data_IF_333473560294
#
_entry.id   IF_333473560294
#
_cell.length_a   1.000
_cell.length_b   1.000
_cell.length_c   1.000
_cell.angle_alpha   90.00
_cell.angle_beta   90.00
_cell.angle_gamma   90.00
#
_symmetry.space_group_name_H-M   'P 1'
#
loop_
_entity.id
_entity.type
_entity.pdbx_description
1 polymer ?
#
# COMPACT_ATOMS: atom_id res chain seq x y z
N UNK A 1 17.19 -28.13 18.04
CA UNK A 1 16.89 -26.34 18.87
C UNK A 1 15.83 -26.71 19.18
N UNK A 2 15.97 -27.00 21.03
CA UNK A 2 14.21 -26.70 21.46
C UNK A 2 13.66 -25.69 21.59
N UNK A 3 12.59 -25.48 22.55
CA UNK A 3 11.87 -24.17 22.91
C UNK A 3 12.79 -23.61 23.85
N UNK A 4 13.69 -23.76 24.27
CA UNK A 4 14.50 -23.15 25.53
C UNK A 4 15.43 -22.50 24.63
N UNK A 5 16.19 -23.49 23.41
CA UNK A 5 17.29 -23.23 22.89
C UNK A 5 17.02 -21.43 22.46
N UNK A 6 15.27 -21.51 21.54
CA UNK A 6 14.85 -20.61 20.81
C UNK A 6 14.73 -19.35 21.81
N UNK A 7 14.17 -19.19 22.95
CA UNK A 7 13.82 -18.61 23.76
C UNK A 7 15.47 -17.97 24.59
N UNK A 8 16.80 -18.91 24.48
CA UNK A 8 17.63 -18.24 24.69
C UNK A 8 18.05 -17.28 24.16
N UNK A 9 18.54 -17.96 22.53
CA UNK A 9 18.44 -16.89 21.76
C UNK A 9 17.87 -16.22 21.27
N UNK A 10 16.80 -15.82 21.08
CA UNK A 10 16.02 -14.51 21.18
C UNK A 10 16.49 -13.66 22.21
N UNK A 11 16.33 -14.09 23.81
CA UNK A 11 16.58 -13.39 24.82
C UNK A 11 18.13 -12.30 24.42
N UNK A 12 19.14 -13.51 24.04
CA UNK A 12 20.31 -12.54 24.08
C UNK A 12 20.70 -12.32 23.21
N UNK A 13 20.28 -11.79 21.95
CA UNK A 13 20.18 -11.07 20.68
C UNK A 13 19.20 -9.86 20.72
N UNK A 14 18.06 -10.03 21.16
CA UNK A 14 17.63 -8.56 21.02
C UNK A 14 18.05 -7.87 22.64
N UNK A 15 18.60 -8.44 23.91
CA UNK A 15 18.74 -7.70 24.68
C UNK A 15 20.03 -7.53 24.81
N UNK A 16 21.14 -7.34 24.03
CA UNK A 16 22.47 -7.10 23.36
C UNK A 16 22.90 -6.51 22.59
N UNK A 17 21.80 -6.16 21.31
CA UNK A 17 22.06 -5.11 19.63
C UNK A 17 22.12 -3.67 20.60
N UNK A 18 23.22 -3.08 20.95
CA UNK A 18 23.58 -1.88 21.23
C UNK A 18 24.07 -1.82 19.71
N UNK A 19 23.43 -0.90 18.83
CA UNK A 19 23.92 -0.03 18.02
C UNK A 19 23.98 -0.23 16.55
N UNK A 20 23.22 -1.80 16.08
CA UNK A 20 23.10 -1.90 14.92
C UNK A 20 22.01 -1.26 14.27
N UNK A 21 22.41 -0.47 13.26
CA UNK A 21 21.20 -0.18 12.36
C UNK A 21 21.32 -1.02 11.27
N UNK A 22 19.92 -1.18 10.57
CA UNK A 22 20.05 -1.53 9.25
C UNK A 22 20.27 -0.45 8.37
N UNK A 23 21.28 -0.11 8.12
CA UNK A 23 21.64 1.21 6.91
C UNK A 23 20.99 1.01 5.62
N UNK A 24 19.73 1.82 5.48
CA UNK A 24 19.21 2.03 4.17
C UNK A 24 20.02 3.53 4.37
N UNK A 25 20.00 4.21 3.39
CA UNK A 25 19.95 5.76 2.50
C UNK A 25 18.83 6.42 3.07
N UNK A 26 19.08 7.39 4.42
CA UNK A 26 18.11 7.75 5.51
C UNK A 26 17.52 8.98 4.29
N UNK A 27 18.44 9.74 3.76
CA UNK A 27 17.92 10.26 2.41
C UNK A 27 17.09 10.47 1.59
N UNK A 28 17.28 8.76 1.11
CA UNK A 28 16.63 7.76 -0.14
C UNK A 28 15.21 7.40 0.42
N UNK A 29 14.84 7.35 1.74
CA UNK A 29 14.13 6.85 2.78
C UNK A 29 12.63 7.68 3.24
N UNK A 30 13.80 9.70 3.30
CA UNK A 30 12.81 10.50 3.70
C UNK A 30 11.95 10.89 2.24
N UNK A 31 13.08 10.81 0.88
CA UNK A 31 12.37 11.45 0.16
C UNK A 31 10.90 10.15 -0.70
N UNK A 32 11.48 8.72 0.08
CA UNK A 32 10.65 7.93 -0.71
C UNK A 32 8.81 8.14 0.23
N UNK A 33 9.29 7.97 1.36
CA UNK A 33 8.42 8.50 2.59
C UNK A 33 7.26 9.92 1.66
N UNK A 34 8.20 11.29 1.51
CA UNK A 34 7.49 11.84 1.42
C UNK A 34 6.51 12.19 -0.13
N UNK A 35 7.41 11.39 -1.11
CA UNK A 35 6.73 10.78 -2.44
C UNK A 35 5.69 9.95 -2.42
N UNK A 36 5.68 8.49 -1.25
CA UNK A 36 4.76 7.60 -1.39
C UNK A 36 3.16 8.03 -0.65
N UNK A 37 3.89 8.85 0.37
CA UNK A 37 2.64 10.23 1.18
C UNK A 37 1.64 11.19 0.51
N UNK A 38 2.70 11.58 -0.86
CA UNK A 38 1.95 12.22 -1.50
C UNK A 38 0.96 11.90 -2.53
N UNK A 39 1.34 10.72 -3.17
CA UNK A 39 1.01 10.04 -3.95
C UNK A 39 -0.22 9.12 -3.55
N UNK A 40 -0.39 8.89 -1.98
CA UNK A 40 -1.41 7.84 -1.19
C UNK A 40 -2.58 9.49 -0.94
N UNK A 41 -1.93 10.82 -0.53
CA UNK A 41 -2.60 12.06 -0.06
C UNK A 41 -3.80 11.80 -1.39
N UNK A 42 -2.64 11.89 -2.92
CA UNK A 42 -3.49 12.65 -4.34
C UNK A 42 -4.88 11.54 -4.17
N UNK A 43 -4.18 10.24 -4.25
CA UNK A 43 -5.34 9.30 -4.44
C UNK A 43 -6.47 9.33 -3.77
N UNK A 44 -6.31 9.11 -2.45
CA UNK A 44 -7.10 9.56 -1.36
C UNK A 44 -8.19 10.54 -2.25
N UNK A 45 -7.97 12.04 -2.36
CA UNK A 45 -9.11 12.84 -3.34
C UNK A 45 -9.70 11.88 -4.09
N UNK A 46 -8.92 11.23 -5.08
CA UNK A 46 -9.70 10.68 -6.50
C UNK A 46 -10.86 9.43 -5.92
N UNK A 47 -10.69 8.78 -5.08
CA UNK A 47 -11.17 7.63 -3.88
C UNK A 47 -12.32 8.22 -3.67
N UNK A 48 -12.44 9.43 -2.88
CA UNK A 48 -13.32 10.28 -2.58
C UNK A 48 -14.17 10.58 -3.24
N UNK A 49 -14.11 11.39 -4.59
CA UNK A 49 -14.72 11.50 -5.84
C UNK A 49 -15.10 10.85 -5.73
N UNK A 50 -14.87 9.52 -6.47
CA UNK A 50 -15.45 7.97 -6.78
C UNK A 50 -16.86 7.86 -5.74
N UNK A 51 -16.51 7.74 -4.90
CA UNK A 51 -17.05 7.21 -3.87
C UNK A 51 -18.50 8.35 -2.68
N UNK A 52 -18.45 9.73 -3.39
CA UNK A 52 -19.19 10.66 -3.46
C UNK A 52 -19.95 10.67 -4.43
N UNK A 53 -19.78 10.41 -5.70
CA UNK A 53 -20.30 9.78 -7.39
C UNK A 53 -21.34 8.38 -6.80
N UNK A 54 -20.71 7.49 -6.43
CA UNK A 54 -21.12 6.84 -5.95
C UNK A 54 -22.17 6.46 -5.12
N UNK A 55 -22.25 7.83 -3.91
CA UNK A 55 -22.81 7.62 -2.30
C UNK A 55 -24.41 8.59 -3.53
N UNK A 56 -24.05 9.43 -4.29
CA UNK A 56 -24.82 10.24 -4.74
C UNK A 56 -26.04 9.37 -5.33
N UNK A 57 -25.57 8.48 -5.94
CA UNK A 57 -26.10 7.77 -6.83
C UNK A 57 -27.00 6.47 -6.51
N UNK A 58 -26.62 6.06 -5.58
CA UNK A 58 -27.36 5.05 -4.55
C UNK A 58 -28.29 5.74 -3.83
N UNK A 59 -28.10 7.63 -3.26
CA UNK A 59 -29.11 8.06 -3.25
C UNK A 59 -30.61 8.46 -3.95
N UNK A 60 -30.67 7.87 -5.50
CA UNK A 60 -31.65 7.95 -6.64
C UNK A 60 -31.95 6.36 -7.18
N UNK A 61 -33.23 6.04 -6.61
CA UNK A 61 -33.67 4.56 -6.75
C UNK A 61 -33.97 4.21 -8.65
N UNK A 62 -33.57 5.24 -9.61
CA UNK A 62 -33.98 5.13 -10.99
C UNK A 62 -32.43 5.02 -11.54
N UNK A 63 -31.53 4.82 -10.42
CA UNK A 63 -29.94 4.72 -10.75
C UNK A 63 -29.61 3.27 -10.57
N UNK A 64 -30.72 2.43 -9.34
CA UNK A 64 -30.43 1.38 -8.74
C UNK A 64 -30.61 0.56 -9.50
N UNK A 65 -30.19 -0.83 -9.57
CA UNK A 65 -30.40 -2.01 -10.23
C UNK A 65 -31.22 -3.15 -9.54
N UNK A 66 -32.03 -3.66 -10.21
CA UNK A 66 -32.87 -4.73 -9.65
C UNK A 66 -31.57 -5.87 -8.93
N UNK A 67 -31.69 -6.25 -7.86
CA UNK A 67 -32.90 -6.44 -6.98
C UNK A 67 -32.94 -5.44 -5.73
N UNK A 68 -31.81 -4.41 -5.65
CA UNK A 68 -31.47 -3.59 -4.63
C UNK A 68 -32.38 -2.49 -4.43
N UNK A 69 -33.59 -1.92 -5.68
CA UNK A 69 -34.38 -0.76 -5.37
C UNK A 69 -35.38 -0.81 -4.48
N UNK A 70 -36.17 0.20 -4.45
CA UNK A 70 -37.54 0.45 -3.14
C UNK A 70 -38.08 -0.70 -3.71
N UNK A 71 -38.64 -1.57 -2.52
CA UNK A 71 -39.61 -2.30 -2.36
C UNK A 71 -39.23 -3.78 -2.88
N UNK A 72 -37.79 -3.81 -3.13
CA UNK A 72 -37.12 -5.39 -3.59
C UNK A 72 -36.30 -5.98 -2.27
N UNK A 73 -36.06 -7.19 -2.26
CA UNK A 73 -35.50 -8.09 -1.23
C UNK A 73 -34.11 -7.87 -0.61
N UNK A 74 -33.34 -6.61 -1.87
CA UNK A 74 -32.20 -6.24 -0.84
C UNK A 74 -32.24 -4.43 -1.11
N UNK A 75 -33.13 -3.79 -0.76
CA UNK A 75 -33.42 -2.43 -0.59
C UNK A 75 -32.27 -1.82 0.45
N UNK A 76 -31.96 -2.64 1.11
CA UNK A 76 -31.68 -2.04 2.18
C UNK A 76 -29.89 -1.96 1.65
N UNK A 77 -28.85 -2.62 0.77
CA UNK A 77 -27.80 -2.49 0.65
C UNK A 77 -27.35 -1.01 0.26
N UNK A 78 -27.78 0.09 -0.73
CA UNK A 78 -27.45 1.42 -0.87
C UNK A 78 -27.17 1.97 -0.02
N UNK A 79 -28.26 2.14 1.29
CA UNK A 79 -27.87 2.97 2.42
C UNK A 79 -26.86 2.59 3.13
N UNK A 80 -26.67 0.88 3.47
CA UNK A 80 -25.28 0.48 4.09
C UNK A 80 -24.27 0.77 3.14
N UNK A 81 -24.12 0.24 1.97
CA UNK A 81 -23.06 0.81 1.19
C UNK A 81 -22.56 2.50 1.66
N UNK A 82 -23.12 3.14 1.59
CA UNK A 82 -22.60 5.12 1.69
C UNK A 82 -22.60 4.36 3.27
N UNK A 83 -22.95 3.74 4.20
CA UNK A 83 -22.22 4.43 5.75
C UNK A 83 -21.44 3.40 5.59
N UNK A 84 -20.68 2.61 4.86
CA UNK A 84 -19.51 1.73 5.04
C UNK A 84 -18.35 2.22 4.40
N UNK A 85 -18.56 3.24 3.28
CA UNK A 85 -18.00 4.18 2.41
C UNK A 85 -17.40 5.21 2.91
N UNK A 86 -18.39 5.47 4.23
CA UNK A 86 -18.05 6.94 4.94
C UNK A 86 -17.04 6.40 5.98
N UNK A 87 -17.56 5.34 6.76
CA UNK A 87 -16.06 4.94 7.64
C UNK A 87 -15.75 4.57 7.39
N UNK A 88 -14.97 4.03 6.09
CA UNK A 88 -13.45 3.52 5.04
C UNK A 88 -13.37 5.21 5.15
N UNK A 89 -13.44 5.78 4.52
CA UNK A 89 -12.93 7.41 4.50
C UNK A 89 -12.22 7.98 5.43
N UNK A 90 -13.35 7.62 6.54
CA UNK A 90 -12.54 8.19 7.79
C UNK A 90 -11.58 7.44 8.63
N UNK A 91 -11.23 5.98 8.22
CA UNK A 91 -10.09 5.54 8.49
C UNK A 91 -9.19 6.16 7.60
N UNK A 92 -9.04 5.84 6.39
CA UNK A 92 -8.40 6.76 5.31
C UNK A 92 -7.68 7.87 5.29
N UNK A 93 -9.12 8.88 6.17
CA UNK A 93 -8.38 10.19 6.10
C UNK A 93 -7.25 10.40 7.60
N UNK A 94 -7.63 9.61 8.64
CA UNK A 94 -6.78 9.45 9.83
C UNK A 94 -5.51 8.75 9.11
N UNK A 95 -5.35 7.84 8.63
CA UNK A 95 -3.51 7.12 7.95
C UNK A 95 -3.02 8.18 7.01
N UNK A 96 -3.97 8.95 6.35
CA UNK A 96 -3.14 9.97 5.57
C UNK A 96 -2.76 11.22 6.50
N UNK A 97 -3.73 11.39 7.68
CA UNK A 97 -2.81 12.93 8.78
C UNK A 97 -2.11 11.88 9.49
N UNK A 98 -1.91 10.83 9.71
CA UNK A 98 -0.84 10.51 11.00
C UNK A 98 0.78 10.07 10.15
N UNK A 99 0.48 9.80 9.13
CA UNK A 99 1.66 9.09 8.44
C UNK A 99 2.20 10.17 7.12
N UNK A 100 2.56 11.12 7.94
CA UNK A 100 2.75 12.63 7.14
C UNK A 100 4.19 12.67 7.38
N UNK A 101 4.94 12.68 6.10
CA UNK A 101 6.34 13.39 6.20
C UNK A 101 7.33 13.59 7.81
N UNK A 102 8.14 13.28 8.82
CA UNK A 102 8.41 14.03 9.63
C UNK A 102 9.14 15.33 8.42
N UNK A 103 9.16 16.54 9.58
CA UNK A 103 9.99 17.68 9.56
C UNK A 103 11.77 17.74 9.86
N UNK A 104 12.66 17.67 8.21
CA UNK A 104 14.07 17.31 8.83
C UNK A 104 14.78 19.11 8.03
N UNK A 105 13.69 19.97 7.36
CA UNK A 105 14.53 21.22 6.35
C UNK A 105 15.08 22.14 7.37
N UNK A 106 14.25 22.66 8.86
CA UNK A 106 15.17 23.51 9.83
C UNK A 106 16.08 23.05 10.77
N UNK A 107 16.86 21.59 10.16
CA UNK A 107 18.16 21.06 11.44
C UNK A 107 19.33 21.80 10.80
N UNK A 108 19.97 22.31 12.28
CA UNK A 108 21.48 22.49 12.07
C UNK A 108 22.42 21.33 11.72
N UNK A 109 22.81 21.41 10.81
CA UNK A 109 24.23 20.31 10.93
C UNK A 109 24.89 19.39 12.11
N UNK A 110 25.11 20.69 13.16
CA UNK A 110 25.97 20.88 14.33
C UNK A 110 25.35 20.75 15.56
N UNK A 111 23.85 21.00 15.47
CA UNK A 111 22.86 20.40 16.75
C UNK A 111 22.97 19.49 17.28
N UNK A 112 23.45 18.66 18.07
CA UNK A 112 23.11 17.60 18.52
C UNK A 112 22.13 17.74 20.00
N UNK A 113 21.90 18.90 20.11
CA UNK A 113 20.70 18.85 21.31
C UNK A 113 19.58 18.61 21.77
N UNK A 114 18.62 18.43 20.27
CA UNK A 114 17.41 17.61 19.87
C UNK A 114 17.45 16.86 18.58
N UNK A 115 18.65 16.04 18.67
CA UNK A 115 18.21 14.78 17.77
C UNK A 115 16.62 13.92 18.11
N UNK A 116 15.75 14.16 17.16
CA UNK A 116 14.38 13.40 17.63
C UNK A 116 14.49 12.14 17.45
N UNK A 117 13.73 11.61 18.57
CA UNK A 117 13.88 10.39 19.22
C UNK A 117 12.33 9.66 18.62
N UNK A 118 12.32 8.42 18.14
CA UNK A 118 11.20 7.51 17.97
C UNK A 118 10.97 6.64 19.07
N UNK A 119 9.51 6.85 20.00
CA UNK A 119 9.49 5.73 21.08
C UNK A 119 8.62 5.28 20.95
N UNK A 120 8.18 3.70 21.84
CA UNK A 120 7.53 2.96 21.57
C UNK A 120 6.08 3.29 21.22
N UNK A 121 5.76 4.52 21.98
CA UNK A 121 4.41 5.07 21.45
C UNK A 121 4.13 5.42 20.22
N UNK A 122 5.40 6.41 19.57
CA UNK A 122 4.99 6.25 17.80
C UNK A 122 4.84 4.82 17.41
N UNK A 123 5.77 4.17 17.57
CA UNK A 123 5.77 2.65 16.72
C UNK A 123 3.83 1.95 16.96
N UNK A 124 3.77 2.23 18.41
CA UNK A 124 2.28 1.93 18.67
C UNK A 124 1.60 2.11 18.07
N UNK A 125 1.47 3.53 17.84
CA UNK A 125 0.33 4.40 17.23
C UNK A 125 0.15 4.13 15.84
N UNK A 126 1.61 3.84 15.09
CA UNK A 126 1.59 3.78 13.78
C UNK A 126 0.83 2.43 13.23
N UNK A 127 1.24 1.30 14.25
CA UNK A 127 1.01 -0.30 14.21
C UNK A 127 -0.61 -0.51 14.44
N UNK A 128 -1.34 -0.03 15.12
CA UNK A 128 -2.38 0.25 15.51
C UNK A 128 -3.16 0.91 14.50
N UNK A 129 -2.66 1.90 13.90
CA UNK A 129 -3.34 2.81 12.95
C UNK A 129 -3.66 1.88 11.68
N UNK A 130 -2.11 1.47 11.28
CA UNK A 130 -2.40 0.01 10.14
C UNK A 130 -3.11 -0.97 10.42
N UNK A 131 -3.32 -1.48 11.37
CA UNK A 131 -4.13 -2.47 11.49
C UNK A 131 -5.59 -2.15 11.53
N UNK A 132 -5.93 -1.08 11.90
CA UNK A 132 -7.50 -0.56 12.38
C UNK A 132 -7.94 -0.79 10.43
N UNK A 133 -6.78 -0.03 9.72
CA UNK A 133 -6.98 0.18 8.36
C UNK A 133 -7.35 -1.10 7.76
N UNK A 134 -6.33 -2.12 7.94
CA UNK A 134 -6.13 -3.24 6.76
C UNK A 134 -7.44 -4.38 7.17
N UNK A 135 -7.87 -3.99 8.75
CA UNK A 135 -8.77 -5.11 8.86
C UNK A 135 -9.99 -4.42 8.62
N UNK A 136 -10.29 -3.19 8.86
CA UNK A 136 -12.15 -2.52 8.67
C UNK A 136 -12.03 -2.66 7.09
N UNK A 137 -11.40 -1.94 6.36
CA UNK A 137 -11.31 -2.21 5.13
C UNK A 137 -11.05 -3.69 4.06
N UNK A 138 -10.78 -4.49 5.09
CA UNK A 138 -10.91 -5.99 4.26
C UNK A 138 -12.50 -6.70 4.74
N UNK A 139 -12.41 -5.76 5.88
CA UNK A 139 -14.31 -6.74 5.94
C UNK A 139 -14.95 -5.96 5.25
N UNK A 140 -14.85 -4.54 5.26
CA UNK A 140 -15.44 -3.28 4.03
C UNK A 140 -16.00 -4.40 2.98
N UNK A 141 -14.18 -4.34 2.21
CA UNK A 141 -14.21 -4.95 1.10
C UNK A 141 -14.88 -6.34 0.81
N UNK A 142 -14.74 -6.94 1.99
CA UNK A 142 -15.40 -8.46 1.30
C UNK A 142 -16.98 -7.91 1.48
N UNK A 143 -17.42 -7.39 2.73
CA UNK A 143 -18.98 -6.68 2.25
C UNK A 143 -19.33 -6.57 1.12
N UNK A 144 -18.62 -5.56 0.61
CA UNK A 144 -18.66 -4.70 -0.68
C UNK A 144 -18.60 -5.56 -1.61
N UNK A 145 -17.95 -6.95 -1.96
CA UNK A 145 -18.01 -7.50 -2.80
C UNK A 145 -18.75 -8.55 -3.02
N UNK A 146 -19.30 -9.26 -1.58
CA UNK A 146 -20.52 -10.12 -1.72
C UNK A 146 -21.47 -9.06 -1.69
N UNK A 147 -22.50 -8.73 -1.11
CA UNK A 147 -23.65 -7.66 -1.05
C UNK A 147 -24.44 -9.11 -0.46
N UNK A 148 -24.17 -10.47 -0.09
CA UNK A 148 -24.88 -11.10 0.70
C UNK A 148 -25.74 -10.72 2.28
N UNK A 149 -26.90 -10.90 2.13
CA UNK A 149 -27.42 -10.63 3.30
C UNK A 149 -27.02 -11.39 5.06
N UNK A 150 -26.73 -12.74 4.53
CA UNK A 150 -26.30 -13.39 5.75
C UNK A 150 -25.07 -12.97 6.18
N UNK A 151 -23.89 -12.91 5.02
CA UNK A 151 -22.65 -12.22 5.56
C UNK A 151 -22.59 -10.86 6.37
N UNK A 152 -23.03 -10.06 5.68
CA UNK A 152 -24.24 -9.04 6.71
C UNK A 152 -24.36 -9.31 8.30
N UNK A 153 -25.38 -9.83 8.19
CA UNK A 153 -25.64 -9.98 9.24
C UNK A 153 -24.69 -10.78 10.23
N UNK A 154 -24.10 -11.72 10.11
CA UNK A 154 -22.71 -12.08 10.83
C UNK A 154 -22.12 -11.23 11.50
N UNK A 155 -21.59 -10.04 10.62
CA UNK A 155 -20.51 -9.05 11.06
C UNK A 155 -21.36 -8.15 11.85
N UNK A 156 -22.52 -7.67 11.75
CA UNK A 156 -23.48 -7.00 12.61
C UNK A 156 -24.13 -7.39 13.75
N UNK A 157 -24.57 -8.66 13.78
CA UNK A 157 -24.97 -9.49 14.78
C UNK A 157 -23.93 -9.65 16.05
N UNK A 158 -22.97 -9.85 15.82
CA UNK A 158 -21.67 -10.46 16.45
C UNK A 158 -21.24 -8.86 17.02
N UNK A 159 -21.24 -7.51 16.08
CA UNK A 159 -20.70 -6.53 16.16
C UNK A 159 -21.71 -5.99 18.01
N UNK A 160 -23.30 -6.00 17.24
CA UNK A 160 -24.10 -5.55 17.83
C UNK A 160 -24.88 -6.31 19.17
N UNK A 161 -24.47 -7.89 19.08
CA UNK A 161 -24.37 -8.77 20.40
C UNK A 161 -22.69 -8.42 21.76
N UNK A 162 -21.85 -7.86 20.88
CA UNK A 162 -21.00 -7.30 21.70
C UNK A 162 -21.05 -6.25 22.33
N UNK A 163 -21.40 -5.38 21.22
CA UNK A 163 -21.58 -4.05 21.82
C UNK A 163 -22.84 -4.06 23.18
N UNK A 164 -24.05 -4.57 22.82
CA UNK A 164 -24.83 -4.88 23.76
C UNK A 164 -24.50 -5.55 25.35
N UNK A 165 -22.74 -5.71 25.15
CA UNK A 165 -22.73 -6.55 26.73
C UNK A 165 -21.75 -5.59 27.00
N UNK A 166 -20.93 -4.73 26.53
CA UNK A 166 -19.75 -3.87 27.00
C UNK A 166 -20.83 -2.34 26.85
N UNK A 167 -21.30 -2.49 26.17
CA UNK A 167 -22.31 -0.65 26.75
C UNK A 167 -23.19 -0.74 27.84
N UNK A 168 -22.71 0.77 28.16
CA UNK A 168 -24.18 0.52 29.47
C UNK A 168 -25.58 0.81 28.85
N UNK A 169 -26.53 0.34 29.62
CA UNK A 169 -27.98 0.41 29.29
C UNK A 169 -28.45 1.80 29.32
N UNK A 170 -28.23 2.69 29.34
CA UNK A 170 -28.40 4.03 29.02
C UNK A 170 -28.21 4.27 27.56
N UNK A 171 -27.06 3.53 26.75
CA UNK A 171 -26.37 4.11 25.32
C UNK A 171 -27.13 2.92 24.51
N UNK A 172 -27.43 1.54 25.29
CA UNK A 172 -28.35 0.42 24.66
C UNK A 172 -29.73 0.60 24.35
N UNK A 173 -30.20 1.04 25.20
CA UNK A 173 -31.22 1.52 25.37
C UNK A 173 -31.94 2.67 24.35
N UNK A 174 -31.09 3.56 23.98
CA UNK A 174 -31.19 4.60 23.00
C UNK A 174 -31.36 4.07 21.68
N UNK A 175 -30.24 2.71 21.40
CA UNK A 175 -29.93 2.88 20.44
C UNK A 175 -30.85 1.48 19.93
N UNK A 176 -31.28 0.46 20.47
CA UNK A 176 -32.00 -0.64 19.86
C UNK A 176 -33.55 -0.46 20.55
N UNK A 177 -34.26 -0.72 19.50
CA UNK A 177 -36.12 -0.78 19.29
C UNK A 177 -35.99 -2.12 19.21
N UNK A 178 -37.64 -2.52 19.77
CA UNK A 178 -37.98 -3.44 19.83
C UNK A 178 -37.29 -4.75 18.18
N UNK A 179 -36.99 -4.16 17.17
CA UNK A 179 -36.93 -4.81 15.84
C UNK A 179 -35.42 -5.14 16.00
N UNK A 180 -34.47 -4.76 16.30
CA UNK A 180 -33.30 -4.63 16.71
C UNK A 180 -33.12 -5.62 17.91
N UNK A 181 -33.68 -5.64 19.20
CA UNK A 181 -33.77 -6.88 19.96
C UNK A 181 -34.18 -7.80 19.32
N UNK A 182 -34.89 -7.82 18.81
CA UNK A 182 -35.72 -9.08 18.04
C UNK A 182 -34.33 -9.91 17.63
N UNK A 183 -33.89 -9.19 16.53
CA UNK A 183 -32.79 -9.92 16.16
C UNK A 183 -31.58 -10.52 16.88
N UNK A 184 -31.42 -9.57 17.83
CA UNK A 184 -30.61 -9.60 18.63
C UNK A 184 -30.82 -11.24 19.55
N UNK A 185 -31.96 -11.56 20.24
CA UNK A 185 -32.52 -12.39 20.73
C UNK A 185 -32.35 -13.89 19.95
N UNK A 186 -32.91 -13.37 18.58
CA UNK A 186 -32.82 -14.70 17.30
C UNK A 186 -31.18 -15.51 17.46
N UNK A 187 -30.24 -14.21 17.34
CA UNK A 187 -28.94 -14.32 17.01
C UNK A 187 -28.85 -14.78 18.62
N UNK A 188 -29.12 -14.76 19.53
CA UNK A 188 -28.69 -15.10 21.13
C UNK A 188 -28.59 -16.44 21.68
N UNK A 189 -29.74 -17.28 21.21
CA UNK A 189 -30.54 -18.42 20.90
C UNK A 189 -28.93 -19.20 19.97
N UNK A 190 -27.91 -18.81 19.05
CA UNK A 190 -27.58 -19.77 18.72
C UNK A 190 -25.93 -19.83 19.43
N UNK A 191 -25.23 -20.80 18.96
CA UNK A 191 -24.47 -21.53 19.78
C UNK A 191 -23.01 -20.44 18.98
N UNK A 192 -21.47 -20.48 19.55
CA UNK A 192 -20.45 -19.68 19.21
C UNK A 192 -20.25 -20.66 17.63
N UNK A 193 -20.08 -21.83 17.86
CA UNK A 193 -19.89 -22.29 16.27
C UNK A 193 -20.84 -22.50 15.25
N UNK A 194 -22.08 -21.92 15.81
CA UNK A 194 -23.31 -21.22 14.76
C UNK A 194 -23.19 -20.01 14.18
N UNK A 195 -22.52 -19.55 14.54
CA UNK A 195 -22.72 -17.78 14.31
C UNK A 195 -22.44 -17.73 12.50
N UNK A 196 -21.55 -18.77 12.45
CA UNK A 196 -20.96 -18.15 11.18
C UNK A 196 -21.59 -19.34 10.10
N UNK A 197 -22.58 -20.21 10.51
CA UNK A 197 -23.13 -20.97 9.51
C UNK A 197 -24.60 -21.01 9.91
N UNK A 198 -26.07 -20.13 9.72
CA UNK A 198 -27.53 -20.56 10.25
C UNK A 198 -28.38 -19.97 9.42
N UNK A 199 -29.44 -19.84 9.86
CA UNK A 199 -30.48 -19.37 9.04
C UNK A 199 -30.73 -18.26 8.64
N UNK A 200 -29.94 -17.60 9.76
CA UNK A 200 -29.85 -15.54 9.75
C UNK A 200 -28.51 -15.11 9.04
N UNK A 201 -27.47 -16.19 9.67
CA UNK A 201 -26.25 -15.66 9.09
C UNK A 201 -24.87 -16.91 8.71
N UNK A 202 -24.52 -16.50 7.90
CA UNK A 202 -23.29 -17.08 6.80
C UNK A 202 -21.84 -16.09 6.38
N UNK A 203 -20.83 -16.95 6.86
CA UNK A 203 -19.34 -16.63 6.92
C UNK A 203 -18.70 -17.76 6.70
N UNK A 204 -18.64 -17.72 5.25
CA UNK A 204 -17.59 -19.04 4.55
C UNK A 204 -15.93 -18.32 5.18
N UNK A 205 -15.79 -17.42 5.45
CA UNK A 205 -14.34 -16.83 5.55
C UNK A 205 -14.32 -15.63 6.77
N UNK A 206 -14.25 -16.26 8.21
CA UNK A 206 -14.15 -16.03 9.03
C UNK A 206 -12.91 -15.20 9.75
N UNK A 207 -11.76 -15.64 9.31
CA UNK A 207 -10.56 -14.94 9.58
C UNK A 207 -10.07 -13.94 8.86
N UNK A 208 -9.12 -12.54 9.03
CA UNK A 208 -8.62 -12.07 7.97
C UNK A 208 -8.00 -12.45 7.09
N UNK A 209 -6.96 -13.26 7.64
CA UNK A 209 -6.33 -14.32 5.86
C UNK A 209 -7.06 -14.59 5.10
N UNK A 210 -7.93 -15.27 5.55
CA UNK A 210 -9.11 -16.27 4.44
C UNK A 210 -10.09 -15.07 3.73
N UNK A 211 -9.86 -13.85 4.31
CA UNK A 211 -11.02 -12.83 3.23
C UNK A 211 -10.20 -12.08 2.76
N UNK A 212 -8.63 -12.16 2.94
CA UNK A 212 -7.45 -11.50 1.72
C UNK A 212 -7.13 -12.78 0.42
N UNK A 213 -7.47 -13.75 1.03
CA UNK A 213 -7.28 -14.95 -0.35
C UNK A 213 -8.37 -15.26 -0.63
N UNK A 214 -9.52 -15.04 -0.55
CA UNK A 214 -10.46 -14.87 -0.95
C UNK A 214 -10.75 -13.40 -2.28
N UNK A 215 -10.50 -12.50 -1.35
CA UNK A 215 -10.92 -11.37 -2.68
C UNK A 215 -10.02 -11.05 -3.60
N UNK A 216 -8.33 -11.05 -2.90
CA UNK A 216 -7.44 -11.35 -4.12
C UNK A 216 -7.53 -12.29 -5.04
N UNK A 217 -8.01 -13.77 -5.11
CA UNK A 217 -8.66 -14.69 -5.87
C UNK A 217 -9.78 -14.46 -7.17
N UNK A 218 -10.75 -13.72 -6.27
CA UNK A 218 -11.87 -13.46 -6.83
C UNK A 218 -12.05 -11.67 -7.45
N UNK A 219 -11.38 -11.42 -7.33
CA UNK A 219 -11.06 -9.76 -7.80
C UNK A 219 -10.63 -9.91 -8.74
N UNK A 220 -11.02 -9.61 -10.50
CA UNK A 220 -10.36 -9.30 -11.48
C UNK A 220 -9.41 -8.53 -11.59
N UNK A 221 -7.79 -8.85 -11.03
CA UNK A 221 -6.67 -8.25 -11.49
C UNK A 221 -5.34 -8.73 -11.55
N UNK A 222 -5.27 -8.61 -13.01
CA UNK A 222 -3.56 -8.85 -13.38
C UNK A 222 -2.29 -8.56 -12.84
N UNK A 223 -2.44 -7.61 -12.10
CA UNK A 223 -1.02 -6.89 -11.84
C UNK A 223 -1.08 -6.71 -10.24
N UNK A 224 -1.57 -7.81 -9.58
CA UNK A 224 -1.97 -7.76 -8.05
C UNK A 224 0.09 -8.34 -7.92
N UNK A 225 0.64 -7.70 -7.03
CA UNK A 225 1.98 -8.27 -6.50
C UNK A 225 2.13 -9.21 -5.81
N UNK A 226 2.64 -10.74 -6.33
CA UNK A 226 2.58 -12.19 -6.03
C UNK A 226 2.81 -11.76 -4.18
N UNK A 227 3.23 -10.86 -3.94
CA UNK A 227 3.77 -10.96 -2.38
C UNK A 227 2.50 -10.21 -1.31
N UNK A 228 1.54 -10.11 -2.46
CA UNK A 228 0.34 -8.51 -1.22
C UNK A 228 -0.55 -9.15 -0.33
N UNK A 229 -0.48 -10.60 -0.63
CA UNK A 229 -1.27 -11.73 0.14
C UNK A 229 -0.87 -11.48 1.39
N UNK A 230 0.39 -11.84 1.05
CA UNK A 230 1.39 -12.11 2.62
C UNK A 230 1.79 -11.10 3.58
N UNK A 231 2.13 -10.06 2.98
CA UNK A 231 2.23 -8.70 3.13
C UNK A 231 1.22 -8.36 4.04
N UNK A 232 0.51 -8.29 3.28
CA UNK A 232 -1.82 -8.33 4.50
C UNK A 232 -1.47 -8.92 5.94
N UNK A 233 -1.12 -10.31 6.08
CA UNK A 233 -1.19 -11.07 6.64
C UNK A 233 -0.24 -10.61 7.40
N UNK A 234 1.12 -10.34 7.25
CA UNK A 234 2.48 -10.15 8.11
C UNK A 234 2.22 -9.07 8.67
N UNK A 235 1.99 -7.97 8.01
CA UNK A 235 0.80 -6.39 8.63
C UNK A 235 0.13 -6.86 9.92
N UNK A 236 -1.04 -7.50 9.50
CA UNK A 236 -1.90 -7.90 10.52
C UNK A 236 -1.48 -8.51 11.59
N UNK A 237 -0.54 -9.30 11.07
CA UNK A 237 -0.43 -10.52 12.29
C UNK A 237 0.87 -9.51 13.45
N UNK A 238 1.67 -9.01 12.75
CA UNK A 238 2.78 -8.11 13.22
C UNK A 238 2.45 -6.88 13.99
N UNK A 239 0.98 -6.54 13.77
CA UNK A 239 0.63 -4.99 14.09
C UNK A 239 -0.16 -5.24 15.73
N UNK A 240 -0.32 -6.78 15.35
CA UNK A 240 -1.10 -7.22 16.62
C UNK A 240 -0.51 -7.70 17.91
N UNK A 241 0.72 -8.83 17.63
CA UNK A 241 1.44 -9.00 18.07
C UNK A 241 2.51 -8.20 19.01
N UNK A 242 2.59 -6.61 17.93
CA UNK A 242 3.70 -5.78 18.20
C UNK A 242 2.95 -5.02 19.76
N UNK A 243 1.90 -5.32 19.85
CA UNK A 243 0.83 -4.36 20.93
C UNK A 243 1.02 -5.77 22.08
N UNK A 244 1.38 -6.73 21.96
CA UNK A 244 1.03 -7.66 23.17
C UNK A 244 2.60 -7.90 23.36
N UNK A 245 3.22 -8.01 22.64
CA UNK A 245 4.78 -8.38 23.42
C UNK A 245 5.84 -7.14 23.33
N UNK A 246 5.76 -6.19 22.54
CA UNK A 246 6.56 -5.28 22.85
C UNK A 246 8.02 -4.87 22.33
N UNK A 247 8.47 -6.74 22.51
CA UNK A 247 9.51 -7.13 22.78
C UNK A 247 10.68 -6.31 21.68
N UNK A 248 10.23 -6.44 20.62
CA UNK A 248 11.48 -5.73 19.25
C UNK A 248 11.13 -4.39 19.43
N UNK A 249 10.28 -3.50 19.84
CA UNK A 249 10.02 -2.09 19.42
C UNK A 249 10.65 -1.57 21.09
N UNK A 250 11.18 -2.05 21.89
CA UNK A 250 11.51 -1.70 23.43
C UNK A 250 13.34 -1.78 23.39
N UNK A 251 13.56 -2.98 22.37
CA UNK A 251 15.56 -2.66 22.19
C UNK A 251 15.59 -1.93 21.02
N UNK A 252 14.31 -1.08 20.16
CA UNK A 252 14.97 -0.03 19.37
C UNK A 252 14.57 1.78 19.81
N UNK A 253 13.85 1.46 20.90
CA UNK A 253 13.12 2.58 21.51
C UNK A 253 13.79 2.96 22.54
N UNK A 254 14.20 2.25 23.64
CA UNK A 254 14.19 1.94 24.95
C UNK A 254 15.82 2.34 25.87
N UNK A 255 16.60 1.84 24.72
CA UNK A 255 18.14 2.06 25.41
C UNK A 255 17.91 3.01 26.58
N UNK A 256 18.13 3.09 27.68
CA UNK A 256 18.36 4.50 28.48
C UNK A 256 20.02 4.58 28.66
N UNK A 257 21.06 4.26 27.73
CA UNK A 257 22.19 4.51 27.43
C UNK A 257 22.59 5.36 26.01
N UNK A 258 23.25 5.71 25.60
CA UNK A 258 23.50 6.64 24.65
C UNK A 258 23.64 5.50 23.39
N UNK A 259 22.64 6.67 22.54
CA UNK A 259 22.50 5.76 21.20
C UNK A 259 23.46 6.53 19.98
N UNK A 260 24.04 5.91 19.19
CA UNK A 260 24.97 5.94 18.38
C UNK A 260 24.03 6.80 17.54
N UNK A 261 24.64 8.37 16.78
CA UNK A 261 24.47 9.09 16.14
C UNK A 261 24.70 8.87 14.81
N UNK A 262 24.29 8.87 14.08
CA UNK A 262 24.20 8.64 12.46
C UNK A 262 24.07 10.15 11.88
N UNK A 263 24.97 10.28 10.36
CA UNK A 263 24.90 11.61 9.68
C UNK A 263 23.99 11.25 8.71
N UNK A 264 23.38 12.33 8.72
CA UNK A 264 22.37 12.50 7.11
C UNK A 264 22.74 13.89 6.62
N UNK A 265 22.25 14.10 5.31
CA UNK A 265 21.93 15.41 4.72
C UNK A 265 20.78 16.06 4.88
N UNK A 266 20.20 16.07 6.10
CA UNK A 266 19.16 16.53 6.96
C UNK A 266 20.00 16.92 8.84
N UNK A 267 21.39 16.36 8.80
CA UNK A 267 22.03 16.13 10.30
C UNK A 267 21.83 15.15 11.02
N UNK A 268 22.26 15.43 12.12
CA UNK A 268 22.37 14.28 13.37
C UNK A 268 20.82 13.56 13.15
N UNK A 269 21.16 11.93 13.03
CA UNK A 269 19.47 10.97 13.21
C UNK A 269 19.66 10.19 14.19
N UNK A 270 19.02 9.29 14.92
CA UNK A 270 18.93 8.39 15.89
C UNK A 270 18.92 6.92 14.80
N UNK A 271 19.05 5.65 15.15
CA UNK A 271 18.70 4.37 14.66
C UNK A 271 17.46 4.19 14.80
N UNK A 272 16.92 4.82 16.00
CA UNK A 272 15.44 4.51 16.27
C UNK A 272 14.47 5.79 15.77
N UNK A 273 14.65 6.46 14.84
CA UNK A 273 14.57 7.56 14.21
C UNK A 273 14.46 6.78 12.48
N UNK A 274 15.22 6.31 12.56
CA UNK A 274 15.43 5.26 10.82
C UNK A 274 15.28 4.26 10.30
N UNK A 275 15.21 3.46 11.50
CA UNK A 275 13.75 1.94 11.93
C UNK A 275 12.89 2.71 11.69
N UNK A 276 12.21 3.35 12.56
CA UNK A 276 10.44 4.17 12.34
C UNK A 276 10.43 4.25 11.11
N UNK A 277 11.37 5.44 10.51
CA UNK A 277 10.60 5.68 8.90
C UNK A 277 11.33 4.56 8.04
N UNK A 278 11.94 3.49 8.13
CA UNK A 278 12.09 1.91 7.41
C UNK A 278 10.58 1.28 7.60
N UNK A 279 10.16 1.23 9.00
CA UNK A 279 8.69 0.48 9.03
C UNK A 279 7.91 1.46 8.57
N UNK A 280 7.55 3.01 8.67
CA UNK A 280 6.48 3.53 8.13
C UNK A 280 6.78 3.43 6.50
N UNK A 281 7.61 3.29 5.76
CA UNK A 281 7.70 3.08 4.37
C UNK A 281 7.11 2.25 4.03
N UNK A 282 8.03 1.23 4.17
CA UNK A 282 7.13 -0.69 4.25
C UNK A 282 5.38 -0.78 4.08
N UNK A 283 5.15 -0.12 5.38
CA UNK A 283 3.68 0.35 5.85
C UNK A 283 2.91 1.44 4.65
N UNK A 284 3.36 2.12 4.29
CA UNK A 284 2.44 2.97 3.90
C UNK A 284 2.90 2.48 2.22
N UNK A 285 4.12 1.70 1.53
CA UNK A 285 4.00 0.89 0.32
C UNK A 285 2.59 0.22 0.13
N UNK A 286 2.29 -1.10 1.58
CA UNK A 286 1.94 -1.81 1.55
C UNK A 286 0.09 -1.38 1.39
N UNK A 287 -0.11 -0.04 2.09
CA UNK A 287 -1.25 0.26 1.98
C UNK A 287 -1.79 0.97 0.67
N UNK A 288 -0.92 1.79 -0.02
CA UNK A 288 -0.84 1.97 -1.33
C UNK A 288 -1.23 0.42 -2.34
N UNK A 289 -0.45 -0.58 -2.22
CA UNK A 289 -0.45 -1.74 -2.85
C UNK A 289 -2.35 -2.68 -2.31
N UNK A 290 -2.62 -2.52 -1.15
CA UNK A 290 -3.67 -2.78 -0.76
C UNK A 290 -4.97 -2.06 -0.97
N UNK A 291 -4.96 -0.49 -1.20
CA UNK A 291 -5.89 0.22 -2.13
C UNK A 291 -5.97 -0.13 -2.93
N UNK A 292 -4.81 -0.30 -4.17
CA UNK A 292 -5.10 0.20 -5.67
C UNK A 292 -5.57 -1.12 -5.77
N UNK A 293 -5.13 -2.51 -5.24
CA UNK A 293 -5.19 -4.10 -5.40
C UNK A 293 -6.31 -4.52 -5.22
N UNK A 294 -6.95 -4.22 -4.14
CA UNK A 294 -8.07 -4.99 -3.13
C UNK A 294 -9.09 -4.18 -3.26
N UNK A 295 -8.85 -3.07 -2.32
CA UNK A 295 -10.42 -2.21 -1.72
C UNK A 295 -10.69 -1.55 -2.99
N UNK A 296 -10.17 -0.59 -3.29
CA UNK A 296 -11.04 -0.05 -4.91
C UNK A 296 -11.65 -0.77 -5.65
N UNK A 297 -11.04 -1.99 -6.29
CA UNK A 297 -11.66 -2.40 -7.00
C UNK A 297 -12.78 -3.49 -6.06
N UNK A 298 -12.84 -3.70 -4.97
CA UNK A 298 -14.28 -3.85 -4.53
C UNK A 298 -15.28 -3.24 -4.62
N UNK A 299 -14.96 -1.98 -4.09
CA UNK A 299 -15.93 -0.72 -4.49
C UNK A 299 -16.20 -0.66 -5.46
N UNK A 300 -15.51 -0.92 -6.89
CA UNK A 300 -15.91 -0.65 -8.20
C UNK A 300 -17.11 -1.73 -8.93
N UNK A 301 -16.36 -2.97 -7.66
CA UNK A 301 -17.65 -4.32 -8.09
C UNK A 301 -18.58 -4.39 -7.74
N UNK A 302 -18.66 -3.54 -6.32
CA UNK A 302 -20.06 -3.20 -5.63
C UNK A 302 -20.69 -1.86 -6.87
N UNK A 303 -20.33 -0.74 -7.58
CA UNK A 303 -20.57 -0.20 -8.05
C UNK A 303 -21.78 -1.04 -9.42
N UNK A 304 -21.01 -1.64 -10.01
CA UNK A 304 -21.35 -2.71 -11.05
C UNK A 304 -22.59 -3.53 -10.70
N UNK A 305 -22.34 -4.04 -9.25
CA UNK A 305 -23.67 -4.75 -8.44
C UNK A 305 -24.85 -4.04 -8.87
N UNK A 306 -24.79 -2.51 -7.76
CA UNK A 306 -25.64 -1.47 -7.22
C UNK A 306 -26.70 -1.28 -8.17
N UNK A 307 -25.63 -0.45 -9.18
CA UNK A 307 -25.96 0.41 -10.09
C UNK A 307 -26.29 -0.03 -11.18
N UNK A 308 -27.08 0.67 -12.46
CA UNK A 308 -27.36 0.52 -13.84
C UNK A 308 -25.88 0.98 -14.17
N UNK A 309 -25.80 0.54 -15.74
CA UNK A 309 -24.16 0.83 -16.49
C UNK A 309 -23.25 1.94 -16.34
N UNK A 310 -24.40 2.83 -16.78
CA UNK A 310 -23.63 4.27 -16.77
C UNK A 310 -23.39 4.63 -15.41
N UNK A 311 -24.38 4.56 -14.56
CA UNK A 311 -23.85 5.18 -13.68
C UNK A 311 -22.66 4.25 -12.76
N UNK A 312 -22.64 3.07 -12.88
CA UNK A 312 -21.56 1.94 -12.33
C UNK A 312 -20.36 2.51 -13.41
N UNK A 313 -20.41 2.91 -14.30
CA UNK A 313 -19.22 3.56 -14.78
C UNK A 313 -18.68 4.59 -14.35
N UNK A 314 -19.27 5.71 -14.69
CA UNK A 314 -19.31 6.80 -14.00
C UNK A 314 -18.03 6.29 -12.63
N UNK A 315 -19.02 6.42 -11.72
CA UNK A 315 -18.76 5.74 -10.61
C UNK A 315 -16.90 5.08 -10.58
N UNK A 316 -16.49 4.04 -11.65
CA UNK A 316 -15.55 3.05 -11.51
C UNK A 316 -14.60 3.98 -12.16
N UNK A 317 -14.39 5.55 -12.83
CA UNK A 317 -13.58 6.01 -14.00
C UNK A 317 -12.48 6.78 -13.15
N UNK A 318 -13.01 7.83 -11.83
CA UNK A 318 -12.64 8.25 -10.82
C UNK A 318 -11.81 6.88 -9.90
N UNK A 319 -12.39 6.29 -9.72
CA UNK A 319 -11.97 4.84 -8.31
C UNK A 319 -10.75 3.90 -9.39
N UNK A 320 -10.76 4.33 -10.08
CA UNK A 320 -9.98 3.25 -10.90
C UNK A 320 -8.66 4.36 -11.62
N UNK A 321 -8.63 5.11 -11.43
CA UNK A 321 -7.91 6.32 -11.59
C UNK A 321 -6.97 6.66 -10.36
N UNK A 322 -7.56 6.69 -9.25
CA UNK A 322 -6.91 6.63 -8.07
C UNK A 322 -6.08 5.24 -7.88
N UNK A 323 -6.92 4.03 -8.36
CA UNK A 323 -5.49 2.85 -8.52
C UNK A 323 -4.22 3.06 -8.65
N UNK A 324 -4.62 3.22 -10.53
CA UNK A 324 -3.88 3.41 -11.78
C UNK A 324 -2.44 4.66 -10.77
N UNK A 325 -2.96 5.48 -10.12
CA UNK A 325 -2.19 6.55 -9.99
C UNK A 325 -1.08 6.16 -8.64
N UNK A 326 -1.63 5.16 -7.45
CA UNK A 326 -0.93 4.31 -6.58
C UNK A 326 0.38 3.07 -7.19
N UNK A 327 -0.69 2.69 -8.45
CA UNK A 327 0.17 1.31 -9.00
C UNK A 327 1.53 1.84 -9.41
N UNK A 328 1.63 3.27 -10.36
CA UNK A 328 2.08 3.93 -11.10
C UNK A 328 3.36 5.05 -9.93
N UNK A 329 3.20 5.30 -8.59
CA UNK A 329 3.68 5.85 -7.61
C UNK A 329 4.31 4.64 -6.77
N UNK A 330 3.89 3.69 -6.63
CA UNK A 330 4.72 2.17 -6.15
C UNK A 330 5.62 1.88 -6.84
N UNK A 331 5.66 1.37 -8.32
CA UNK A 331 6.41 1.07 -9.42
C UNK A 331 7.86 2.15 -9.56
N UNK A 332 7.92 3.24 -8.97
CA UNK A 332 9.03 4.01 -9.49
C UNK A 332 10.05 3.91 -8.17
N UNK A 333 10.01 3.38 -7.06
CA UNK A 333 10.67 3.31 -6.11
C UNK A 333 11.53 2.29 -5.40
N UNK A 334 12.75 2.38 -5.29
CA UNK A 334 13.18 1.22 -4.95
C UNK A 334 13.06 -0.60 -6.19
N UNK A 335 12.83 -0.19 -7.31
CA UNK A 335 12.99 -0.78 -8.15
C UNK A 335 14.79 -1.11 -8.65
N UNK A 336 14.31 -2.12 -9.66
CA UNK A 336 15.98 -2.37 -10.18
C UNK A 336 15.28 -1.78 -11.92
N UNK A 337 16.80 -1.47 -12.48
CA UNK A 337 16.38 -0.64 -13.77
C UNK A 337 17.50 -1.45 -14.24
N UNK A 338 17.36 -1.30 -15.91
CA UNK A 338 18.44 -1.66 -16.40
C UNK A 338 19.09 -1.00 -17.02
N UNK A 339 20.04 -0.71 -17.63
CA UNK A 339 20.57 0.52 -18.46
C UNK A 339 21.79 -0.43 -19.32
N UNK A 340 21.75 -0.34 -21.21
CA UNK A 340 22.14 -0.45 -21.71
C UNK A 340 23.30 0.40 -22.22
N UNK A 341 24.74 -0.12 -21.98
CA UNK A 341 25.92 1.02 -22.09
C UNK A 341 26.68 -0.24 -23.00
N UNK A 342 27.63 1.26 -23.61
CA UNK A 342 28.54 0.41 -24.90
C UNK A 342 29.37 -0.31 -24.18
N UNK A 343 30.08 -1.13 -24.48
CA UNK A 343 31.15 -2.06 -24.15
C UNK A 343 32.22 -0.99 -24.62
N UNK A 344 33.61 -1.57 -22.75
CA UNK A 344 34.59 -1.23 -22.68
C UNK A 344 34.29 1.07 -21.96
N UNK A 345 33.39 1.28 -22.07
CA UNK A 345 32.87 2.52 -21.43
C UNK A 345 32.58 2.28 -19.46
N UNK A 346 32.55 1.68 -19.00
CA UNK A 346 33.05 1.04 -17.55
C UNK A 346 34.42 1.00 -17.19
N UNK A 347 34.97 1.95 -16.16
CA UNK A 347 36.17 2.23 -16.39
C UNK A 347 37.06 2.99 -17.38
N UNK A 348 36.16 3.90 -18.04
CA UNK A 348 36.96 4.62 -18.93
C UNK A 348 36.98 6.01 -18.14
N UNK A 349 37.22 7.07 -19.02
CA UNK A 349 37.60 8.20 -18.12
C UNK A 349 36.13 9.16 -18.66
N UNK A 350 35.45 9.06 -19.52
CA UNK A 350 33.86 9.63 -19.17
C UNK A 350 33.21 9.67 -18.50
N UNK A 351 32.41 10.27 -18.57
CA UNK A 351 31.05 10.13 -17.47
C UNK A 351 29.74 9.60 -17.72
N UNK A 352 29.18 9.21 -17.34
CA UNK A 352 28.05 7.71 -18.07
C UNK A 352 26.47 9.00 -17.08
N UNK A 353 25.79 9.39 -17.91
CA UNK A 353 24.63 9.60 -17.35
C UNK A 353 23.62 8.67 -16.64
N UNK A 354 23.07 8.44 -15.97
CA UNK A 354 22.23 7.22 -15.71
C UNK A 354 20.86 8.50 -15.42
N UNK A 355 20.03 7.90 -16.17
CA UNK A 355 18.24 8.40 -15.98
C UNK A 355 16.87 7.67 -15.39
N UNK A 356 17.07 8.07 -14.10
CA UNK A 356 16.17 7.10 -13.46
C UNK A 356 14.45 7.28 -13.93
N UNK A 357 13.91 6.40 -13.47
CA UNK A 357 12.43 5.95 -13.77
C UNK A 357 11.38 7.57 -13.10
N UNK A 358 11.90 7.68 -12.18
CA UNK A 358 11.68 9.24 -11.26
C UNK A 358 12.29 10.38 -11.78
N UNK A 359 12.94 10.32 -12.79
CA UNK A 359 13.52 11.22 -13.58
C UNK A 359 14.63 12.10 -12.84
N UNK A 360 15.15 11.53 -12.09
CA UNK A 360 16.44 11.85 -11.34
C UNK A 360 18.27 11.09 -12.28
N UNK A 361 18.80 12.40 -12.61
CA UNK A 361 19.74 12.01 -13.32
C UNK A 361 20.99 12.13 -12.46
N UNK A 362 21.62 10.77 -12.78
CA UNK A 362 22.98 10.46 -11.98
C UNK A 362 24.02 10.62 -13.10
N UNK A 363 24.89 11.15 -12.57
CA UNK A 363 26.20 11.27 -13.31
C UNK A 363 27.09 10.23 -12.72
N UNK A 364 27.03 9.29 -12.88
CA UNK A 364 28.50 8.38 -12.91
C UNK A 364 29.77 8.45 -13.36
N UNK A 365 30.51 8.88 -12.50
CA UNK A 365 31.91 9.26 -12.33
C UNK A 365 33.34 8.24 -12.77
N UNK A 366 34.09 8.56 -13.41
CA UNK A 366 35.40 7.53 -13.24
C UNK A 366 35.86 7.96 -12.11
N UNK A 367 36.53 6.76 -10.87
CA UNK A 367 36.28 5.24 -11.75
C UNK A 367 35.46 4.26 -11.93
N UNK A 368 34.05 5.00 -11.74
CA UNK A 368 32.81 3.92 -12.01
C UNK A 368 32.76 3.00 -10.62
N UNK A 369 33.00 3.13 -9.55
CA UNK A 369 32.24 2.41 -8.56
C UNK A 369 31.02 2.06 -8.56
N UNK A 370 31.06 0.47 -8.02
CA UNK A 370 29.49 0.13 -8.34
C UNK A 370 28.42 0.56 -7.15
N UNK A 371 28.68 0.84 -5.83
CA UNK A 371 28.38 0.95 -4.77
C UNK A 371 27.30 2.49 -5.31
N UNK A 372 27.81 3.30 -6.37
CA UNK A 372 26.97 4.16 -7.05
C UNK A 372 26.12 4.24 -7.47
N UNK A 373 25.91 2.68 -8.07
CA UNK A 373 24.63 2.27 -9.19
C UNK A 373 23.90 2.21 -8.57
N UNK A 374 23.33 3.26 -7.89
CA UNK A 374 21.58 3.32 -7.31
C UNK A 374 20.94 5.03 -7.62
N UNK A 375 20.09 5.14 -7.37
CA UNK A 375 19.21 6.48 -7.64
C UNK A 375 19.13 7.04 -6.10
N UNK A 376 19.72 8.38 -6.22
CA UNK A 376 19.77 9.26 -4.62
C UNK A 376 18.43 9.71 -4.36
N UNK A 377 17.56 9.57 -5.51
CA UNK A 377 16.52 10.33 -5.00
C UNK A 377 15.28 9.30 -4.49
N UNK A 378 14.90 8.06 -5.31
CA UNK A 378 14.07 7.19 -4.96
C UNK A 378 14.87 5.91 -4.53
N UNK A 379 16.06 5.37 -4.58
CA UNK A 379 16.85 4.05 -3.83
C UNK A 379 16.66 3.42 -4.97
N UNK A 380 16.41 3.26 -6.28
CA UNK A 380 16.19 2.12 -7.24
C UNK A 380 17.75 1.72 -7.52
N UNK A 381 17.75 0.55 -7.61
CA UNK A 381 19.02 0.17 -7.84
C UNK A 381 19.49 0.11 -9.83
N UNK A 382 20.57 0.52 -10.27
CA UNK A 382 21.24 0.62 -11.74
C UNK A 382 21.84 -0.62 -12.09
N UNK A 383 21.30 -1.55 -12.86
CA UNK A 383 22.18 -2.68 -13.59
C UNK A 383 22.64 -2.29 -14.61
N UNK A 384 23.47 -2.64 -15.05
CA UNK A 384 24.53 -2.10 -16.10
C UNK A 384 24.50 -3.40 -17.41
N UNK A 385 24.23 -3.47 -18.32
CA UNK A 385 24.39 -4.43 -19.60
C UNK A 385 25.15 -4.01 -20.38
N UNK A 386 26.42 -4.59 -20.31
CA UNK A 386 27.63 -4.19 -21.47
C UNK A 386 27.16 -4.91 -23.03
N UNK A 387 26.40 -4.18 -23.69
CA UNK A 387 27.21 -4.98 -25.37
C UNK A 387 27.75 -3.97 -26.48
N UNK A 388 27.98 -5.29 -27.27
CA UNK A 388 28.76 -5.09 -28.16
C UNK A 388 27.88 -4.41 -29.57
N UNK A 389 27.83 -2.66 -29.80
CA UNK A 389 26.94 -1.91 -30.64
C UNK A 389 26.91 -0.87 -30.70
N UNK A 390 27.01 -0.17 -31.45
CA UNK A 390 26.36 1.51 -31.69
C UNK A 390 24.82 1.56 -32.33
N UNK A 391 23.91 2.77 -31.52
CA UNK A 391 22.79 2.59 -31.66
C UNK A 391 21.65 2.56 -30.64
N UNK A 392 20.93 1.87 -31.02
CA UNK A 392 19.56 1.34 -30.09
C UNK A 392 19.08 0.23 -30.07
N UNK A 393 18.52 -0.09 -28.85
CA UNK A 393 18.20 -1.55 -28.58
C UNK A 393 16.55 -1.50 -28.59
N UNK A 394 16.21 -2.68 -29.00
CA UNK A 394 14.54 -2.70 -29.34
C UNK A 394 14.53 -3.71 -28.29
N UNK A 395 13.47 -3.01 -26.99
CA UNK A 395 13.14 -3.93 -26.19
C UNK A 395 11.42 -3.73 -26.49
N UNK A 396 10.43 -4.95 -25.69
CA UNK A 396 9.27 -4.92 -25.63
C UNK A 396 8.77 -3.84 -25.13
N UNK A 397 9.63 -2.26 -24.38
CA UNK A 397 8.99 -1.33 -24.41
C UNK A 397 9.02 -0.11 -25.23
N UNK A 398 9.96 -1.11 -26.67
CA UNK A 398 10.54 0.24 -27.36
C UNK A 398 11.73 0.73 -27.58
N UNK A 399 12.67 1.29 -28.69
CA UNK A 399 13.60 1.71 -28.81
C UNK A 399 14.38 2.30 -27.26
N UNK A 400 15.44 1.98 -27.00
CA UNK A 400 16.09 2.64 -25.97
C UNK A 400 17.51 2.74 -26.99
N UNK A 401 18.18 3.93 -26.53
CA UNK A 401 19.68 4.17 -26.55
C UNK A 401 20.87 3.67 -25.42
N UNK A 402 21.37 3.42 -26.52
CA UNK A 402 22.77 2.25 -25.99
C UNK A 402 23.73 3.78 -25.34
N UNK A 403 23.56 3.76 -23.70
CA UNK A 403 24.75 4.68 -23.05
C UNK A 403 25.85 4.45 -23.91
N UNK A 404 26.65 6.22 -24.50
CA UNK A 404 27.65 6.19 -25.10
C UNK A 404 27.98 5.56 -26.56
N UNK A 405 26.86 5.91 -27.39
CA UNK A 405 26.46 5.69 -28.02
C UNK A 405 26.27 7.32 -29.02
N UNK A 406 27.31 7.63 -30.09
CA UNK A 406 26.91 8.71 -31.24
C UNK A 406 25.25 9.21 -31.50
N UNK A 407 24.61 8.27 -31.12
CA UNK A 407 23.34 8.61 -31.67
C UNK A 407 22.31 9.37 -31.09
N UNK A 408 21.49 10.11 -31.74
CA UNK A 408 20.73 11.10 -30.64
C UNK A 408 20.00 10.55 -29.45
N UNK A 409 19.76 11.53 -28.67
CA UNK A 409 18.53 11.12 -27.93
C UNK A 409 17.35 10.57 -28.70
N UNK A 410 16.22 10.12 -28.09
CA UNK A 410 15.07 9.91 -28.80
C UNK A 410 14.59 10.87 -28.85
N UNK A 411 14.56 11.53 -27.66
CA UNK A 411 14.05 13.00 -27.30
C UNK A 411 13.89 13.89 -27.83
N UNK A 412 15.50 14.15 -28.86
CA UNK A 412 16.13 15.09 -29.51
C UNK A 412 15.86 15.24 -31.09
N UNK A 413 15.48 13.45 -31.48
CA UNK A 413 15.12 13.15 -33.12
C UNK A 413 14.13 14.18 -33.43
N UNK A 414 14.28 14.39 -35.12
CA UNK A 414 12.50 15.00 -35.70
C UNK A 414 11.87 13.87 -35.45
N UNK A 415 10.74 14.66 -35.63
CA UNK A 415 9.36 13.26 -35.69
C UNK A 415 9.50 12.19 -36.68
N UNK A 416 10.11 12.72 -37.79
CA UNK A 416 10.21 11.67 -38.96
C UNK A 416 11.13 10.42 -38.39
N UNK A 417 12.40 10.97 -38.07
CA UNK A 417 13.63 9.77 -37.55
C UNK A 417 13.08 8.81 -36.57
N UNK A 418 12.05 9.92 -35.79
CA UNK A 418 11.36 8.36 -34.36
C UNK A 418 9.78 8.12 -35.12
N UNK A 419 9.59 8.36 -36.17
CA UNK A 419 8.58 7.82 -36.78
C UNK A 419 9.27 6.20 -37.69
N UNK A 420 10.54 6.41 -38.02
CA UNK A 420 10.75 5.24 -38.74
C UNK A 420 11.54 4.39 -37.85
N UNK A 421 12.14 4.92 -36.84
CA UNK A 421 12.62 4.30 -35.49
C UNK A 421 11.55 3.00 -34.80
N UNK A 422 10.51 4.22 -34.59
CA UNK A 422 8.95 3.05 -34.04
C UNK A 422 8.73 2.05 -35.15
N UNK A 423 9.09 2.15 -36.40
CA UNK A 423 8.30 1.55 -37.39
C UNK A 423 9.10 0.18 -37.75
N UNK A 424 10.59 0.51 -37.27
CA UNK A 424 11.40 -0.66 -37.63
C UNK A 424 11.50 -1.55 -36.09
N UNK A 425 11.06 -0.67 -34.71
CA UNK A 425 10.55 -1.58 -33.86
C UNK A 425 9.53 -2.40 -34.33
N UNK A 426 8.35 -2.11 -34.24
CA UNK A 426 7.22 -2.48 -34.50
C UNK A 426 7.38 -3.73 -35.74
N UNK A 427 7.65 -3.70 -36.52
CA UNK A 427 8.60 -4.96 -37.89
C UNK A 427 9.00 -5.94 -37.61
N UNK A 428 9.79 -5.69 -35.71
CA UNK A 428 10.82 -6.67 -35.62
C UNK A 428 9.94 -7.48 -34.44
N UNK A 429 8.81 -7.13 -33.73
CA UNK A 429 8.45 -7.36 -32.75
C UNK A 429 7.24 -8.09 -33.72
N UNK A 430 6.90 -7.74 -34.38
CA UNK A 430 5.81 -8.79 -35.55
C UNK A 430 6.10 -9.79 -36.22
N UNK A 431 7.49 -9.85 -36.44
CA UNK A 431 8.48 -10.63 -37.03
C UNK A 431 8.19 -11.85 -35.83
N UNK A 432 8.17 -11.95 -34.66
CA UNK A 432 7.94 -13.15 -33.91
C UNK A 432 9.30 -13.89 -33.64
N UNK A 433 10.58 -13.28 -34.29
CA UNK A 433 11.77 -13.57 -34.05
C UNK A 433 12.38 -13.59 -32.53
N UNK A 434 12.74 -14.37 -31.61
CA UNK A 434 13.38 -14.11 -30.67
C UNK A 434 14.79 -13.95 -30.74
N UNK A 435 15.51 -13.17 -29.87
CA UNK A 435 16.70 -12.53 -30.29
C UNK A 435 18.02 -14.23 -30.12
#
# INVERSE_FOLDING_TARGET
MNDLDVLNKIASNLTERKGAAVLSDFDVLVSNIQFVHHALSTATGHLKAGQDSLSESLGHDVEISSPYKAGENLEAFPKIVRSLLGNGRAIIDRVVTETKPDSYESRNRGDFSNIPKKTFNDYSNLLTLSRQLIDSLTADAYQLFLLDPKSFNYHVLVSLNSFNKFATKSLTQALFNSEILSALQEFEQLNYNQWASSHITSCAHTSFGKKVDFLLTSIPNNNVPPSLADDLKNLFKFSSEFAHIGYVSTFFTSAPHAEIVLGSSYGPILPSTENFSELKYEILKTVCDFLSHLYIPAIVSCANKLLNSTQAQSAASELQSASENLIRAIKTRNSTYFFFIKDGLIGSSEIIPLTCMCRTKRQWEPPHHDYELYCKSCGSGFHLMSIQGEGYVFTSAGPIKIIGSKVPDINDMSQEERDRLMQAWAERMSAGTPP
#
